data_IF_175162444742
#
_entry.id   IF_175162444742
#
_cell.length_a   1.000
_cell.length_b   1.000
_cell.length_c   1.000
_cell.angle_alpha   90.00
_cell.angle_beta   90.00
_cell.angle_gamma   90.00
#
_symmetry.space_group_name_H-M   'P 1'
#
loop_
_entity.id
_entity.type
_entity.pdbx_description
1 polymer ?
#
# COMPACT_ATOMS: atom_id res chain seq x y z
N UNK A 1 -4.38 -3.08 14.86
CA UNK A 1 -2.92 -2.22 16.16
C UNK A 1 -3.12 -1.19 14.79
N UNK A 2 -3.16 0.15 15.43
CA UNK A 2 -2.50 1.30 15.05
C UNK A 2 -1.43 1.49 15.25
N UNK A 3 -0.39 2.01 13.95
CA UNK A 3 1.01 2.02 13.95
C UNK A 3 1.43 3.31 13.47
N UNK A 4 1.72 4.77 13.67
CA UNK A 4 2.39 5.80 13.45
C UNK A 4 3.78 5.66 13.27
N UNK A 5 4.59 5.91 12.25
CA UNK A 5 5.70 5.90 12.06
C UNK A 5 5.94 7.29 11.27
N UNK A 6 6.86 8.53 11.43
CA UNK A 6 6.97 9.77 10.81
C UNK A 6 8.47 9.43 10.28
N UNK A 7 8.68 9.60 9.05
CA UNK A 7 9.60 9.61 8.33
C UNK A 7 10.50 10.82 7.80
N UNK A 8 12.20 11.11 8.20
CA UNK A 8 12.49 11.97 7.54
C UNK A 8 13.57 11.07 6.22
N UNK A 9 13.53 11.87 5.04
CA UNK A 9 13.92 11.31 4.39
C UNK A 9 14.61 12.80 3.27
N UNK A 10 15.75 12.61 2.37
CA UNK A 10 16.24 13.28 1.92
C UNK A 10 16.95 12.48 0.52
N UNK A 11 16.74 13.05 -0.87
CA UNK A 11 17.20 12.41 -2.08
C UNK A 11 16.88 10.82 -1.87
N UNK A 12 15.81 10.42 -1.38
CA UNK A 12 15.45 9.15 -1.28
C UNK A 12 15.41 8.02 -0.63
N UNK A 13 16.84 8.45 0.16
CA UNK A 13 17.65 8.41 1.34
C UNK A 13 16.59 8.86 2.58
N UNK A 14 15.74 7.81 3.88
CA UNK A 14 15.82 7.76 5.34
C UNK A 14 16.58 8.00 5.69
N UNK A 15 16.59 9.01 6.90
CA UNK A 15 18.17 9.20 7.63
C UNK A 15 17.67 9.13 8.79
N UNK A 16 16.32 9.26 9.53
CA UNK A 16 15.52 8.86 10.71
C UNK A 16 14.27 8.93 10.45
N UNK A 17 13.35 8.22 11.85
CA UNK A 17 11.64 8.34 11.94
C UNK A 17 11.72 8.44 13.41
N UNK A 18 10.58 8.51 13.74
CA UNK A 18 9.72 8.26 14.66
C UNK A 18 9.06 6.90 14.99
N UNK A 19 9.15 6.25 15.60
CA UNK A 19 8.07 5.03 15.72
C UNK A 19 7.40 4.95 17.33
N UNK A 20 6.62 4.82 17.00
CA UNK A 20 5.20 5.02 17.88
C UNK A 20 5.34 3.96 18.48
N UNK A 21 5.89 3.07 18.59
CA UNK A 21 5.77 1.37 18.85
C UNK A 21 7.28 1.49 20.51
N UNK A 22 8.08 2.08 19.54
CA UNK A 22 9.32 2.21 20.35
C UNK A 22 9.18 4.05 21.44
N UNK A 23 8.16 4.88 20.64
CA UNK A 23 7.86 6.05 21.56
C UNK A 23 8.87 6.69 21.42
N UNK A 24 9.64 6.74 20.42
CA UNK A 24 11.18 7.69 20.29
C UNK A 24 12.26 7.60 19.04
N UNK A 25 12.22 8.95 18.21
CA UNK A 25 13.01 9.02 17.27
C UNK A 25 14.54 7.84 17.04
N UNK A 26 14.92 6.71 15.94
CA UNK A 26 15.65 6.28 15.53
C UNK A 26 16.44 6.92 13.99
N UNK A 27 17.87 7.03 14.28
CA UNK A 27 18.21 7.12 13.47
C UNK A 27 18.70 5.80 12.15
N UNK A 28 18.55 6.12 10.91
CA UNK A 28 18.73 5.23 10.09
C UNK A 28 20.04 5.27 9.41
N UNK A 29 20.62 6.54 8.92
CA UNK A 29 22.30 6.35 8.71
C UNK A 29 22.69 7.53 9.43
N UNK A 30 24.25 7.16 9.63
CA UNK A 30 25.03 7.92 10.70
C UNK A 30 24.76 9.60 10.68
N UNK A 31 24.23 10.40 9.64
CA UNK A 31 23.71 11.91 9.28
C UNK A 31 22.54 11.65 10.60
N UNK A 32 21.92 11.27 10.57
CA UNK A 32 20.28 10.77 11.35
C UNK A 32 20.66 10.44 12.69
N UNK A 33 21.70 10.58 13.35
CA UNK A 33 22.46 10.01 14.53
C UNK A 33 21.99 11.36 15.40
N UNK A 34 22.79 12.36 15.46
CA UNK A 34 22.71 13.78 15.92
C UNK A 34 21.41 13.81 15.88
N UNK A 35 20.69 14.02 15.06
CA UNK A 35 18.80 14.64 14.76
C UNK A 35 18.18 13.77 15.53
N UNK A 36 18.40 12.79 15.96
CA UNK A 36 17.96 11.98 16.51
C UNK A 36 17.89 11.50 17.69
N UNK A 37 18.94 11.92 18.65
CA UNK A 37 19.35 12.32 19.89
C UNK A 37 19.05 13.96 20.25
N UNK A 38 19.05 14.66 19.12
CA UNK A 38 18.38 16.20 19.84
C UNK A 38 17.28 16.06 19.77
N UNK A 39 16.04 15.43 18.87
CA UNK A 39 14.58 15.60 18.58
C UNK A 39 14.03 14.47 20.17
N UNK A 40 14.98 13.48 20.31
CA UNK A 40 14.53 12.33 21.84
C UNK A 40 15.22 13.38 22.99
N UNK A 41 15.80 14.32 23.28
CA UNK A 41 15.85 15.35 23.81
C UNK A 41 14.96 16.30 24.23
N UNK A 42 14.14 16.60 23.28
CA UNK A 42 13.11 17.65 23.66
C UNK A 42 11.86 17.32 23.55
N UNK A 43 11.58 17.20 24.78
CA UNK A 43 10.56 16.67 25.60
C UNK A 43 8.95 16.81 24.93
N UNK A 44 8.70 18.20 24.53
CA UNK A 44 7.64 18.46 24.11
C UNK A 44 7.43 18.11 22.42
N UNK A 45 8.26 17.92 22.13
CA UNK A 45 8.58 17.72 20.29
C UNK A 45 8.12 16.28 20.60
N UNK A 46 8.44 15.30 21.57
CA UNK A 46 8.80 13.98 21.73
C UNK A 46 7.32 13.36 22.06
N UNK A 47 6.70 13.99 22.78
CA UNK A 47 5.33 14.05 23.12
C UNK A 47 4.51 13.89 22.30
N UNK A 48 4.35 15.47 21.60
CA UNK A 48 3.60 15.83 20.44
C UNK A 48 4.11 14.50 19.75
N UNK A 49 4.71 13.60 19.26
CA UNK A 49 4.88 12.44 18.14
C UNK A 49 4.51 11.21 18.70
N UNK A 50 4.44 11.36 19.96
CA UNK A 50 4.04 9.78 20.62
C UNK A 50 2.69 9.88 20.98
N UNK A 51 1.76 11.59 20.49
CA UNK A 51 0.27 11.44 20.61
C UNK A 51 -0.18 11.11 19.31
N UNK A 52 0.58 10.84 18.22
CA UNK A 52 0.31 11.00 16.79
C UNK A 52 -0.55 9.78 16.09
N UNK A 53 -0.59 8.28 17.27
CA UNK A 53 -0.76 7.35 16.65
C UNK A 53 -2.14 7.20 17.45
N UNK A 54 -2.71 8.34 18.32
CA UNK A 54 -3.97 8.45 18.82
C UNK A 54 -4.62 8.97 17.89
N UNK A 55 -3.96 10.32 17.00
CA UNK A 55 -4.44 10.83 15.69
C UNK A 55 -4.98 9.79 14.76
N UNK A 56 -3.92 9.07 14.27
CA UNK A 56 -3.92 8.04 13.67
C UNK A 56 -5.52 7.25 13.94
N UNK A 57 -5.44 7.26 14.93
CA UNK A 57 -6.81 6.03 15.57
C UNK A 57 -8.23 6.71 15.14
N UNK A 58 -7.94 7.87 15.84
CA UNK A 58 -9.39 9.29 15.06
C UNK A 58 -9.55 9.44 13.50
N UNK A 59 -8.05 9.57 13.08
CA UNK A 59 -8.77 9.74 11.09
C UNK A 59 -9.09 8.33 10.53
N UNK A 60 -8.82 7.61 11.02
CA UNK A 60 -8.56 5.76 10.46
C UNK A 60 -10.34 5.93 11.17
N UNK A 61 -10.49 6.11 12.23
CA UNK A 61 -12.36 5.70 12.12
C UNK A 61 -13.29 6.77 11.32
N UNK A 62 -12.65 7.80 11.11
CA UNK A 62 -13.72 8.49 10.05
C UNK A 62 -13.70 8.17 8.63
N UNK A 63 -12.10 7.64 8.01
CA UNK A 63 -11.87 7.12 6.60
C UNK A 63 -12.67 5.84 7.06
N UNK A 64 -12.92 5.39 7.65
CA UNK A 64 -13.78 3.88 7.69
C UNK A 64 -14.91 3.74 7.22
N UNK A 65 -15.85 4.75 8.07
CA UNK A 65 -16.98 4.81 7.67
C UNK A 65 -17.41 5.48 6.26
N UNK A 66 -16.34 6.35 5.81
CA UNK A 66 -16.75 6.22 4.30
C UNK A 66 -15.50 5.74 3.39
N UNK A 67 -14.38 5.94 3.54
CA UNK A 67 -13.50 5.23 2.47
C UNK A 67 -13.49 3.58 2.24
N UNK A 68 -13.02 3.06 3.05
CA UNK A 68 -12.79 1.57 3.81
C UNK A 68 -14.31 0.56 2.92
N UNK A 69 -15.45 0.92 2.98
CA UNK A 69 -16.16 -0.03 2.47
C UNK A 69 -16.57 0.64 0.60
N UNK A 70 -15.60 1.51 0.12
CA UNK A 70 -16.19 1.68 -1.09
C UNK A 70 -15.32 0.08 -2.12
N UNK A 71 -16.73 -0.47 -2.62
CA UNK A 71 -16.50 -1.18 -3.45
C UNK A 71 -16.90 -0.78 -4.71
N UNK A 72 -16.17 -1.06 -5.81
CA UNK A 72 -16.81 -1.22 -7.27
C UNK A 72 -16.78 -3.03 -7.90
N UNK A 73 -17.76 -2.99 -8.79
CA UNK A 73 -17.74 -4.33 -9.37
C UNK A 73 -17.50 -4.53 -10.51
N UNK A 74 -16.19 -5.38 -10.68
CA UNK A 74 -15.38 -5.71 -11.83
C UNK A 74 -16.08 -5.70 -13.29
N UNK A 75 -15.43 -4.92 -13.98
CA UNK A 75 -16.42 -5.27 -15.97
C UNK A 75 -15.69 -5.83 -16.05
N UNK A 76 -15.79 -7.16 -16.98
CA UNK A 76 -15.04 -7.88 -17.71
C UNK A 76 -15.35 -7.90 -19.24
N UNK A 77 -14.88 -8.33 -19.85
CA UNK A 77 -14.68 -8.24 -21.10
C UNK A 77 -13.66 -9.26 -21.92
N UNK A 78 -13.77 -10.99 -22.72
CA UNK A 78 -13.18 -11.73 -23.13
C UNK A 78 -13.38 -11.67 -24.74
N UNK A 79 -12.34 -11.26 -25.27
CA UNK A 79 -12.24 -11.99 -26.89
C UNK A 79 -11.06 -11.85 -27.26
N UNK A 80 -10.83 -12.46 -28.19
CA UNK A 80 -9.60 -13.15 -29.05
C UNK A 80 -8.38 -11.92 -29.64
N UNK A 81 -7.17 -12.28 -29.33
CA UNK A 81 -6.48 -11.53 -29.86
C UNK A 81 -5.85 -10.89 -30.55
N UNK A 82 -5.87 -9.91 -31.40
CA UNK A 82 -5.64 -9.73 -32.60
C UNK A 82 -4.36 -9.90 -33.29
N UNK A 83 -4.14 -11.17 -33.74
CA UNK A 83 -2.86 -11.82 -34.13
C UNK A 83 -2.52 -11.04 -35.75
N UNK A 84 -1.06 -10.62 -35.38
CA UNK A 84 -0.34 -10.12 -36.60
C UNK A 84 -0.03 -11.81 -37.26
N UNK A 85 0.06 -11.91 -38.94
CA UNK A 85 -0.23 -12.97 -39.14
C UNK A 85 0.95 -13.55 -39.54
N UNK A 86 2.49 -13.32 -37.98
CA UNK A 86 3.45 -13.82 -37.68
C UNK A 86 3.29 -14.56 -36.43
N UNK A 87 1.82 -14.42 -35.28
CA UNK A 87 1.84 -15.20 -33.84
C UNK A 87 0.96 -16.18 -34.19
N UNK A 88 1.88 -17.37 -33.73
CA UNK A 88 0.96 -18.22 -33.88
C UNK A 88 -0.30 -18.88 -32.51
N UNK A 89 -0.02 -18.15 -31.73
CA UNK A 89 -0.95 -17.92 -30.66
C UNK A 89 -2.07 -17.49 -30.65
N UNK A 90 -3.43 -18.71 -31.05
CA UNK A 90 -5.00 -18.23 -30.20
C UNK A 90 -5.26 -17.75 -29.33
N UNK A 91 -4.88 -16.70 -28.30
CA UNK A 91 -5.38 -16.27 -26.94
C UNK A 91 -6.48 -15.65 -27.19
N UNK A 92 -7.02 -16.16 -25.82
CA UNK A 92 -8.07 -15.28 -25.27
C UNK A 92 -7.96 -14.35 -24.28
N UNK A 93 -8.07 -13.08 -24.21
CA UNK A 93 -7.97 -11.99 -23.64
C UNK A 93 -9.18 -11.81 -22.48
N UNK A 94 -9.00 -11.94 -20.92
CA UNK A 94 -10.15 -11.27 -20.15
C UNK A 94 -9.34 -9.63 -20.01
N UNK A 95 -9.71 -8.97 -20.47
CA UNK A 95 -10.01 -7.62 -19.70
C UNK A 95 -10.89 -7.50 -18.82
N UNK A 96 -10.37 -7.11 -17.21
CA UNK A 96 -10.89 -6.80 -16.22
C UNK A 96 -10.26 -5.36 -15.65
N UNK A 97 -11.88 -5.05 -15.79
CA UNK A 97 -11.72 -3.14 -15.13
C UNK A 97 -12.50 -2.79 -14.27
N UNK A 98 -12.13 -1.46 -13.91
CA UNK A 98 -13.65 -0.71 -13.57
C UNK A 98 -13.78 -1.05 -11.84
N UNK A 99 -12.97 -1.75 -11.03
CA UNK A 99 -12.92 -2.60 -10.19
C UNK A 99 -12.22 -1.72 -8.80
N UNK A 100 -12.90 -1.83 -7.39
CA UNK A 100 -12.04 -1.63 -6.39
C UNK A 100 -11.97 -2.24 -4.84
N UNK A 101 -11.02 -2.67 -4.26
CA UNK A 101 -9.91 -2.77 -4.34
C UNK A 101 -9.70 -3.46 -5.28
N UNK A 102 -7.99 -3.48 -5.54
CA UNK A 102 -7.24 -3.52 -6.25
C UNK A 102 -6.45 -5.29 -6.58
N UNK A 103 -7.39 -5.41 -5.72
CA UNK A 103 -7.19 -7.40 -5.26
C UNK A 103 -8.12 -8.30 -5.93
N UNK A 104 -7.58 -9.25 -7.32
CA UNK A 104 -8.58 -9.56 -7.88
C UNK A 104 -8.11 -11.01 -8.32
N UNK A 105 -9.03 -12.21 -8.47
CA UNK A 105 -8.29 -13.44 -8.70
C UNK A 105 -9.43 -13.80 -10.29
N UNK A 106 -8.99 -14.23 -11.49
CA UNK A 106 -9.03 -14.32 -12.33
C UNK A 106 -8.62 -16.00 -12.20
N UNK A 107 -10.02 -16.84 -12.97
CA UNK A 107 -9.74 -18.35 -13.81
C UNK A 107 -10.47 -18.87 -14.83
N UNK A 108 -9.65 -19.41 -15.73
CA UNK A 108 -10.60 -19.75 -16.64
C UNK A 108 -10.69 -20.98 -17.04
N UNK A 109 -11.64 -21.53 -17.71
CA UNK A 109 -12.60 -23.15 -17.65
C UNK A 109 -12.94 -22.92 -19.26
N UNK A 110 -12.28 -24.61 -19.29
CA UNK A 110 -12.95 -24.90 -20.82
C UNK A 110 -13.48 -26.37 -20.35
N UNK A 111 -15.29 -25.90 -20.77
CA UNK A 111 -16.18 -26.99 -20.67
C UNK A 111 -16.05 -27.56 -18.99
N UNK A 112 -15.95 -26.40 -18.15
CA UNK A 112 -16.80 -26.76 -17.00
C UNK A 112 -14.89 -26.97 -16.40
N UNK A 113 -14.14 -27.68 -17.06
CA UNK A 113 -13.12 -27.87 -16.45
C UNK A 113 -11.86 -26.16 -16.41
N UNK A 114 -11.23 -26.45 -14.93
CA UNK A 114 -10.37 -25.24 -14.81
C UNK A 114 -8.94 -25.63 -15.76
N UNK A 115 -8.66 -24.42 -16.56
CA UNK A 115 -7.60 -24.41 -17.63
C UNK A 115 -6.24 -23.68 -16.62
N UNK A 116 -5.63 -24.39 -16.22
CA UNK A 116 -4.30 -23.84 -15.53
C UNK A 116 -2.89 -23.67 -16.57
N UNK A 117 -3.19 -23.95 -17.92
CA UNK A 117 -2.43 -23.74 -19.14
C UNK A 117 -2.35 -22.82 -19.52
N UNK A 118 -1.81 -21.77 -19.24
CA UNK A 118 -1.85 -20.36 -19.82
C UNK A 118 -0.52 -19.60 -20.01
#
# INVERSE_FOLDING_TARGET
RVRSVTRFIYNQEEFAHFDSDLGKFLAVTELGQPIAEDLNSQKDVLDNYRASVDRCRNNYALVDWFMLKLKAEPQVTVYPTKTQPLDHHNLLVCSVSSFYPGHIEVRWFRNGQEEKAG
#
